data_IF_203575246412
#
_entry.id   IF_203575246412
#
_cell.length_a   1.000
_cell.length_b   1.000
_cell.length_c   1.000
_cell.angle_alpha   90.00
_cell.angle_beta   90.00
_cell.angle_gamma   90.00
#
_symmetry.space_group_name_H-M   'P 1'
#
loop_
_entity.id
_entity.type
_entity.pdbx_description
1 polymer ?
#
# COMPACT_ATOMS: atom_id res chain seq x y z
N UNK A 1 -43.77 -12.30 -4.88
CA UNK A 1 -42.22 -12.06 -5.95
C UNK A 1 -41.72 -10.77 -5.15
N UNK A 2 -40.20 -10.75 -5.34
CA UNK A 2 -39.55 -10.30 -4.19
C UNK A 2 -38.41 -11.07 -3.37
N UNK A 3 -37.56 -12.07 -3.07
CA UNK A 3 -36.54 -12.41 -2.37
C UNK A 3 -35.86 -11.69 -2.10
N UNK A 4 -35.75 -11.22 -0.47
CA UNK A 4 -34.79 -10.38 0.26
C UNK A 4 -33.46 -11.83 0.77
N UNK A 5 -32.62 -11.44 -0.18
CA UNK A 5 -31.32 -12.24 0.25
C UNK A 5 -30.75 -11.49 1.31
N UNK A 6 -30.88 -11.61 2.85
CA UNK A 6 -30.20 -10.77 3.54
C UNK A 6 -28.51 -11.80 3.75
N UNK A 7 -27.12 -10.65 3.49
CA UNK A 7 -25.89 -11.52 3.84
C UNK A 7 -26.25 -11.37 5.41
N UNK A 8 -26.12 -13.09 5.22
CA UNK A 8 -25.54 -13.90 6.97
C UNK A 8 -24.02 -13.99 6.47
N UNK A 9 -23.13 -13.41 7.08
CA UNK A 9 -21.88 -13.13 7.80
C UNK A 9 -21.77 -13.76 8.83
N UNK A 10 -21.19 -15.04 9.43
CA UNK A 10 -21.63 -15.30 10.45
C UNK A 10 -22.08 -16.50 10.83
N UNK A 11 -22.04 -17.87 10.43
CA UNK A 11 -22.98 -19.04 10.89
C UNK A 11 -22.41 -19.72 12.22
N UNK A 12 -22.90 -19.17 13.25
CA UNK A 12 -22.65 -19.58 14.80
C UNK A 12 -22.97 -21.40 14.23
N UNK A 13 -22.23 -22.33 14.45
CA UNK A 13 -22.25 -23.84 13.69
C UNK A 13 -22.74 -24.28 15.34
N UNK A 14 -23.70 -24.25 16.34
CA UNK A 14 -24.42 -25.16 17.33
C UNK A 14 -24.46 -26.33 17.58
N UNK A 15 -22.72 -26.99 17.32
CA UNK A 15 -22.56 -28.46 17.51
C UNK A 15 -23.14 -28.67 19.16
N UNK A 16 -24.50 -29.20 18.90
CA UNK A 16 -24.87 -30.22 20.52
C UNK A 16 -24.14 -30.78 20.81
N UNK A 17 -24.01 -30.99 22.51
CA UNK A 17 -23.42 -31.96 23.51
C UNK A 17 -21.77 -31.91 24.14
N UNK A 18 -21.48 -31.31 25.03
CA UNK A 18 -21.49 -31.29 26.05
C UNK A 18 -21.06 -30.16 27.20
N UNK A 19 -21.91 -30.29 28.61
CA UNK A 19 -22.18 -29.27 29.50
C UNK A 19 -20.46 -28.17 29.10
N UNK A 20 -20.58 -26.96 28.73
CA UNK A 20 -20.22 -25.70 29.10
C UNK A 20 -20.40 -24.78 28.05
N UNK A 21 -20.89 -24.06 28.00
CA UNK A 21 -21.27 -23.02 26.35
C UNK A 21 -19.88 -22.69 26.12
N UNK A 22 -19.64 -23.01 25.46
CA UNK A 22 -18.19 -23.22 24.25
C UNK A 22 -18.66 -22.41 23.17
N UNK A 23 -18.60 -21.33 22.85
CA UNK A 23 -18.58 -20.84 21.33
C UNK A 23 -17.78 -21.34 20.59
N UNK A 24 -17.54 -21.73 19.39
CA UNK A 24 -16.79 -22.31 18.54
C UNK A 24 -17.20 -20.89 17.29
N UNK A 25 -15.78 -20.20 16.54
CA UNK A 25 -15.86 -19.86 15.36
C UNK A 25 -15.18 -20.52 14.44
N UNK A 26 -15.45 -20.38 13.57
CA UNK A 26 -14.99 -21.00 11.83
C UNK A 26 -15.00 -19.65 11.24
N UNK A 27 -13.76 -19.45 10.20
CA UNK A 27 -13.52 -19.22 8.96
C UNK A 27 -13.81 -20.26 8.28
N UNK A 28 -14.78 -20.06 7.23
CA UNK A 28 -15.26 -21.00 6.32
C UNK A 28 -14.48 -20.73 5.03
N UNK A 29 -13.74 -19.80 4.63
CA UNK A 29 -13.04 -19.36 3.82
C UNK A 29 -11.39 -20.00 4.08
N UNK A 30 -11.02 -19.74 5.04
CA UNK A 30 -9.39 -20.64 5.77
C UNK A 30 -9.66 -22.00 6.28
N UNK A 31 -10.97 -22.27 6.55
CA UNK A 31 -10.68 -23.65 7.64
C UNK A 31 -10.35 -23.55 9.14
N UNK A 32 -10.15 -22.46 9.33
CA UNK A 32 -9.80 -22.29 10.69
C UNK A 32 -10.77 -22.25 11.86
N UNK A 33 -10.81 -22.71 12.85
CA UNK A 33 -11.72 -22.96 13.93
C UNK A 33 -11.04 -22.31 15.02
N UNK A 34 -11.40 -21.81 16.00
CA UNK A 34 -11.06 -20.87 17.21
C UNK A 34 -12.04 -20.96 18.21
N UNK A 35 -11.80 -21.15 19.74
CA UNK A 35 -12.55 -21.06 20.89
C UNK A 35 -12.56 -19.53 21.25
N UNK A 36 -12.00 -18.83 21.03
CA UNK A 36 -11.86 -17.41 20.75
C UNK A 36 -12.31 -16.77 20.20
N UNK A 37 -13.10 -15.21 19.88
CA UNK A 37 -13.40 -14.51 19.21
C UNK A 37 -11.86 -13.64 18.39
N UNK A 38 -11.84 -14.26 17.04
CA UNK A 38 -10.28 -14.15 16.19
C UNK A 38 -10.50 -12.60 16.02
N UNK A 39 -9.13 -12.06 16.59
CA UNK A 39 -8.62 -10.68 16.05
C UNK A 39 -8.13 -11.23 14.95
N UNK A 40 -8.03 -10.26 14.60
CA UNK A 40 -7.26 -9.91 12.68
C UNK A 40 -6.09 -10.12 13.07
N UNK A 41 -4.78 -10.69 12.78
CA UNK A 41 -3.73 -10.66 12.86
C UNK A 41 -2.55 -10.36 12.12
N UNK A 42 -3.58 -10.11 11.08
CA UNK A 42 -2.76 -9.29 9.85
C UNK A 42 -3.39 -8.04 9.14
N UNK A 43 -3.30 -7.01 9.36
CA UNK A 43 -3.91 -5.67 8.71
C UNK A 43 -2.75 -5.71 8.24
N UNK A 44 -3.34 -4.96 6.55
CA UNK A 44 -2.18 -4.26 5.41
C UNK A 44 -1.97 -3.23 6.68
N UNK A 45 -0.63 -2.03 6.45
CA UNK A 45 -0.37 -1.35 6.84
C UNK A 45 -0.90 -0.02 6.10
N UNK A 46 -1.62 0.79 6.14
CA UNK A 46 -2.59 1.85 5.28
C UNK A 46 -3.66 1.11 4.78
N UNK A 47 -4.17 1.50 3.70
CA UNK A 47 -5.78 1.20 2.81
C UNK A 47 -6.04 2.24 2.09
N UNK A 48 -7.45 2.40 1.92
CA UNK A 48 -8.23 2.62 0.96
C UNK A 48 -8.78 3.81 1.29
N UNK A 49 -8.40 5.38 1.21
CA UNK A 49 -8.97 6.55 1.23
C UNK A 49 -9.99 6.58 -0.13
N UNK A 50 -11.55 6.23 0.00
CA UNK A 50 -12.75 6.38 -1.03
C UNK A 50 -13.78 7.87 -1.12
N UNK A 51 -12.90 8.84 -0.10
CA UNK A 51 -14.11 9.80 -0.44
C UNK A 51 -14.28 10.41 -1.27
N UNK A 52 -15.26 11.21 -1.97
CA UNK A 52 -15.68 11.99 -3.28
C UNK A 52 -14.69 13.01 -3.39
N UNK A 53 -14.37 13.10 -5.05
CA UNK A 53 -13.88 14.19 -5.00
C UNK A 53 -14.00 16.00 -4.49
N UNK A 54 -13.07 16.26 -4.55
CA UNK A 54 -13.08 17.56 -3.53
C UNK A 54 -13.33 18.00 -2.04
N UNK A 55 -13.18 16.00 -1.44
CA UNK A 55 -13.15 16.21 0.22
C UNK A 55 -12.01 16.79 1.15
N UNK A 56 -10.64 16.93 0.25
CA UNK A 56 -9.90 17.47 0.65
C UNK A 56 -8.66 15.85 0.78
N UNK A 57 -8.80 14.63 0.08
CA UNK A 57 -8.16 13.60 -0.05
C UNK A 57 -6.51 14.03 0.20
N UNK A 58 -6.43 14.52 -0.23
CA UNK A 58 -4.89 15.72 -0.76
C UNK A 58 -4.17 16.61 0.70
N UNK A 59 -5.33 16.99 1.00
CA UNK A 59 -4.79 17.65 2.14
C UNK A 59 -4.46 16.62 3.54
N UNK A 60 -5.54 15.80 3.46
CA UNK A 60 -5.25 14.81 4.41
C UNK A 60 -4.15 13.86 4.45
N UNK A 61 -4.03 13.15 3.13
CA UNK A 61 -1.97 12.69 2.89
C UNK A 61 -1.30 13.40 3.26
N UNK A 62 -1.63 14.97 2.64
CA UNK A 62 -0.51 15.75 3.11
C UNK A 62 0.33 16.05 4.95
N UNK A 63 -0.70 15.95 5.42
CA UNK A 63 -1.45 16.28 6.99
C UNK A 63 -0.43 14.89 7.49
N UNK A 64 -1.23 13.34 6.86
CA UNK A 64 -0.60 12.03 7.25
C UNK A 64 0.68 12.06 7.10
N UNK A 65 1.81 12.93 5.92
CA UNK A 65 3.00 12.74 5.55
C UNK A 65 3.85 13.61 6.85
N UNK A 66 3.53 14.93 6.94
CA UNK A 66 4.00 16.22 8.26
C UNK A 66 3.41 15.19 10.00
N UNK A 67 2.51 14.58 9.50
CA UNK A 67 2.41 13.93 10.99
C UNK A 67 3.51 13.03 11.42
N UNK A 68 3.70 12.11 10.61
CA UNK A 68 4.36 10.63 10.83
C UNK A 68 5.60 10.98 9.26
N UNK A 69 6.06 11.93 9.09
CA UNK A 69 7.78 11.81 8.35
C UNK A 69 8.43 10.83 8.77
N UNK A 70 9.27 9.79 8.00
CA UNK A 70 10.38 8.61 8.04
C UNK A 70 11.77 9.50 8.85
N UNK A 71 11.79 10.53 9.25
CA UNK A 71 12.50 11.99 10.09
C UNK A 71 12.78 10.87 11.42
N UNK A 72 13.44 9.79 11.80
CA UNK A 72 13.74 9.48 13.13
C UNK A 72 13.27 8.07 13.43
N UNK A 73 13.72 6.82 13.02
CA UNK A 73 14.24 6.00 14.11
C UNK A 73 15.74 5.36 13.56
N UNK A 74 16.57 5.88 14.11
CA UNK A 74 17.67 4.97 14.34
C UNK A 74 17.73 3.55 14.52
N UNK A 75 17.02 2.64 14.06
CA UNK A 75 16.74 1.66 13.93
C UNK A 75 18.66 1.15 13.44
N UNK A 76 19.19 2.09 13.07
CA UNK A 76 20.56 1.57 12.68
C UNK A 76 21.36 1.00 13.94
N UNK A 77 20.62 1.12 14.98
CA UNK A 77 21.53 0.63 16.27
C UNK A 77 21.63 -0.50 16.89
N UNK A 78 20.22 -0.91 16.61
CA UNK A 78 20.31 -2.40 17.15
C UNK A 78 20.36 -3.50 16.48
N UNK A 79 20.84 -3.24 14.86
CA UNK A 79 21.20 -3.78 13.83
C UNK A 79 22.57 -5.10 14.65
N UNK A 80 22.92 -3.84 14.47
CA UNK A 80 25.43 -3.54 14.94
C UNK A 80 25.60 -4.98 16.21
N UNK A 81 24.53 -5.29 16.97
CA UNK A 81 24.72 -6.54 17.59
C UNK A 81 24.41 -7.73 17.61
N UNK A 82 23.46 -8.44 16.77
CA UNK A 82 22.95 -9.54 16.03
C UNK A 82 23.67 -10.30 15.26
N UNK A 83 24.20 -9.97 14.14
CA UNK A 83 24.63 -11.10 12.96
C UNK A 83 26.17 -10.98 12.74
N UNK A 84 27.10 -11.32 13.91
CA UNK A 84 28.26 -12.11 13.44
C UNK A 84 27.31 -13.41 13.18
N UNK A 85 27.97 -14.25 12.31
CA UNK A 85 27.28 -15.56 11.89
C UNK A 85 25.93 -15.11 10.49
N UNK A 86 26.48 -14.77 9.34
CA UNK A 86 25.99 -16.23 8.28
C UNK A 86 26.89 -15.14 7.03
N UNK A 87 28.02 -15.89 6.50
CA UNK A 87 28.52 -14.97 5.39
C UNK A 87 28.39 -15.34 4.13
N UNK A 88 27.24 -15.41 3.84
CA UNK A 88 27.45 -15.95 2.56
C UNK A 88 25.88 -15.38 1.13
N UNK A 89 25.44 -14.69 1.90
CA UNK A 89 24.60 -14.11 0.71
C UNK A 89 24.36 -12.23 1.09
N UNK A 90 25.47 -11.44 0.15
CA UNK A 90 25.50 -10.41 0.01
C UNK A 90 24.07 -9.88 -0.84
N UNK A 91 23.59 -9.79 0.44
CA UNK A 91 21.96 -8.90 -0.18
C UNK A 91 22.21 -7.78 0.29
N UNK A 92 22.47 -6.74 -0.93
CA UNK A 92 22.21 -5.11 -0.84
C UNK A 92 20.96 -4.76 -0.47
N UNK A 93 21.54 -4.00 0.66
CA UNK A 93 20.73 -3.06 1.43
C UNK A 93 20.20 -2.16 0.93
N UNK A 94 18.83 -2.14 0.43
CA UNK A 94 17.75 -0.86 -0.83
C UNK A 94 17.91 0.16 0.37
N UNK A 95 18.70 1.45 -0.17
CA UNK A 95 18.40 3.04 0.70
C UNK A 95 16.50 2.99 1.01
N UNK A 96 16.67 3.42 2.27
CA UNK A 96 15.87 3.65 3.13
C UNK A 96 15.15 4.95 2.61
N UNK A 97 14.16 5.18 1.93
CA UNK A 97 13.14 6.07 1.34
C UNK A 97 12.21 6.55 2.50
N UNK A 98 11.61 8.18 1.95
CA UNK A 98 10.72 8.56 2.66
C UNK A 98 9.49 8.24 2.13
N UNK A 99 8.27 9.12 1.83
CA UNK A 99 6.92 8.72 0.84
C UNK A 99 7.01 9.10 -0.69
N UNK A 100 6.80 7.56 -1.04
CA UNK A 100 6.70 8.03 -2.87
C UNK A 100 5.26 8.31 -2.85
N UNK A 101 4.60 8.97 -4.33
CA UNK A 101 3.25 9.59 -4.20
C UNK A 101 3.57 8.89 -5.64
N UNK A 102 2.05 8.74 -5.93
CA UNK A 102 2.24 8.18 -7.34
C UNK A 102 0.99 9.75 -7.92
N UNK A 103 0.91 10.04 -9.20
CA UNK A 103 -0.19 10.86 -9.24
C UNK A 103 -0.08 10.86 -10.71
N UNK A 104 -1.38 11.84 -11.31
CA UNK A 104 -1.68 12.13 -13.02
C UNK A 104 -0.86 13.40 -12.65
N UNK A 105 -1.14 14.41 -11.78
CA UNK A 105 -1.11 15.81 -11.90
C UNK A 105 0.31 15.85 -10.89
N UNK A 106 1.90 15.45 -11.00
CA UNK A 106 2.90 15.81 -10.09
C UNK A 106 3.06 17.41 -9.78
N UNK A 107 2.91 18.60 -10.28
CA UNK A 107 2.75 19.54 -10.37
C UNK A 107 1.77 19.87 -9.18
N UNK A 108 0.43 19.63 -9.33
CA UNK A 108 -0.16 20.17 -8.71
C UNK A 108 -0.52 19.67 -7.17
N UNK A 109 0.19 18.24 -6.89
CA UNK A 109 0.64 18.24 -5.74
C UNK A 109 1.76 18.42 -5.24
N UNK A 110 2.74 18.52 -5.85
CA UNK A 110 4.02 19.59 -5.15
C UNK A 110 3.51 21.13 -5.14
N UNK A 111 2.89 21.85 -5.53
CA UNK A 111 2.82 23.15 -5.50
C UNK A 111 1.70 23.11 -3.86
N UNK A 112 0.73 21.88 -3.90
CA UNK A 112 -0.15 21.94 -2.61
C UNK A 112 0.49 21.53 -1.19
N UNK A 113 1.11 20.54 -1.79
CA UNK A 113 2.53 20.28 -0.99
C UNK A 113 3.30 21.24 -0.01
N UNK A 114 4.18 22.28 -1.26
CA UNK A 114 4.29 23.58 -0.79
C UNK A 114 3.58 24.59 0.11
N UNK A 115 2.69 24.58 -0.52
CA UNK A 115 1.54 25.65 -0.38
C UNK A 115 1.33 25.33 1.52
N UNK A 116 0.94 23.58 1.79
CA UNK A 116 0.63 23.72 3.12
C UNK A 116 1.62 22.90 3.90
N UNK A 117 2.86 23.12 3.52
CA UNK A 117 4.26 22.78 4.54
C UNK A 117 4.86 23.84 4.45
N UNK A 118 5.42 24.28 5.82
CA UNK A 118 6.37 24.99 6.23
C UNK A 118 7.49 25.25 4.97
N UNK A 119 7.58 25.57 4.25
CA UNK A 119 8.65 25.75 3.26
C UNK A 119 10.14 25.05 3.55
N UNK A 120 10.72 24.68 4.76
CA UNK A 120 11.84 24.38 5.13
C UNK A 120 11.40 22.88 6.10
N UNK A 121 10.30 22.55 6.27
CA UNK A 121 10.17 21.35 6.96
C UNK A 121 10.09 20.59 6.07
N UNK A 122 10.15 20.05 4.93
CA UNK A 122 10.15 18.74 4.03
C UNK A 122 10.70 18.53 2.44
N UNK A 123 11.92 18.24 2.76
CA UNK A 123 12.75 17.97 0.97
C UNK A 123 11.51 17.50 0.14
N UNK A 124 11.23 17.92 -0.78
CA UNK A 124 10.32 17.35 -2.08
C UNK A 124 11.01 17.19 -3.41
N UNK A 125 11.19 16.08 -4.11
CA UNK A 125 11.91 15.58 -5.50
C UNK A 125 10.79 14.90 -6.18
N UNK A 126 10.67 15.79 -7.83
CA UNK A 126 9.90 15.56 -8.28
C UNK A 126 10.65 14.70 -9.18
N UNK A 127 10.66 13.21 -9.43
CA UNK A 127 11.00 12.09 -10.50
C UNK A 127 10.58 11.57 -11.58
N UNK A 128 10.64 11.88 -12.43
CA UNK A 128 9.94 11.95 -13.54
C UNK A 128 10.39 11.73 -15.26
N UNK A 129 9.76 11.11 -16.41
CA UNK A 129 10.78 11.04 -17.66
C UNK A 129 12.18 11.64 -17.84
N UNK A 130 12.77 11.19 -18.29
CA UNK A 130 14.09 11.72 -18.88
C UNK A 130 15.20 12.35 -17.48
N UNK A 131 14.79 12.25 -16.41
CA UNK A 131 15.68 12.58 -15.14
C UNK A 131 16.23 11.19 -14.16
N UNK A 132 17.28 10.74 -14.60
CA UNK A 132 18.12 9.29 -14.05
C UNK A 132 18.83 9.57 -12.89
N UNK A 133 18.24 9.69 -11.79
CA UNK A 133 18.80 10.10 -10.68
C UNK A 133 18.70 8.65 -9.33
N UNK A 134 20.47 8.40 -9.12
CA UNK A 134 20.26 7.20 -8.15
C UNK A 134 19.34 6.96 -7.07
N UNK A 135 19.12 5.88 -7.13
CA UNK A 135 18.11 5.58 -5.66
C UNK A 135 18.70 6.15 -4.68
N UNK A 136 20.19 6.48 -4.09
CA UNK A 136 20.69 6.96 -3.06
C UNK A 136 19.85 8.29 -3.00
N UNK A 137 20.05 9.52 -3.91
CA UNK A 137 19.18 10.48 -3.74
C UNK A 137 18.48 10.62 -4.11
N UNK A 138 17.46 9.65 -4.28
CA UNK A 138 16.05 9.96 -4.23
C UNK A 138 15.59 9.57 -2.64
N UNK A 139 16.92 8.67 -2.09
CA UNK A 139 16.51 8.04 -0.82
C UNK A 139 16.08 9.12 0.47
N UNK A 140 16.99 10.28 0.12
CA UNK A 140 17.57 11.43 1.02
C UNK A 140 16.30 12.38 1.14
N UNK A 141 15.31 12.43 0.28
CA UNK A 141 14.12 13.32 -0.04
C UNK A 141 13.09 12.66 1.18
N UNK A 142 11.85 13.53 1.98
CA UNK A 142 10.78 13.10 2.80
C UNK A 142 9.96 12.77 1.72
N UNK A 143 9.73 13.49 0.83
CA UNK A 143 8.68 13.09 -0.34
C UNK A 143 8.98 13.27 -1.55
N UNK A 144 8.82 11.94 -2.18
CA UNK A 144 9.22 11.42 -3.94
C UNK A 144 7.51 11.45 -4.70
N UNK A 145 7.65 12.53 -5.76
CA UNK A 145 6.44 12.38 -6.41
C UNK A 145 6.69 12.15 -8.13
N UNK A 146 5.81 10.88 -8.59
CA UNK A 146 5.86 10.69 -9.71
C UNK A 146 4.71 10.74 -10.58
N UNK A 147 5.11 10.15 -11.56
CA UNK A 147 3.60 9.81 -12.24
C UNK A 147 3.26 8.32 -12.57
N UNK A 148 2.40 8.03 -13.11
CA UNK A 148 1.79 6.87 -13.23
C UNK A 148 2.19 6.06 -14.51
N UNK A 149 2.50 6.90 -15.45
CA UNK A 149 3.23 6.66 -16.96
C UNK A 149 4.74 5.98 -16.74
N UNK A 150 5.16 6.90 -15.99
CA UNK A 150 6.73 6.49 -15.65
C UNK A 150 7.26 5.13 -14.63
N UNK A 151 5.92 5.51 -13.78
CA UNK A 151 6.26 3.88 -12.95
C UNK A 151 6.11 2.26 -13.64
N UNK A 152 4.89 2.75 -14.43
CA UNK A 152 4.68 1.91 -14.98
C UNK A 152 6.10 1.32 -16.18
N UNK A 153 6.04 1.83 -16.86
CA UNK A 153 7.30 2.11 -17.90
C UNK A 153 8.47 1.54 -17.15
N UNK A 154 8.80 2.22 -16.36
CA UNK A 154 9.99 2.06 -15.31
C UNK A 154 10.46 0.34 -15.03
N UNK A 155 8.99 -0.12 -14.26
CA UNK A 155 9.19 -1.62 -14.16
C UNK A 155 8.98 -2.51 -14.97
N UNK A 156 8.51 -1.98 -16.19
CA UNK A 156 8.17 -2.96 -17.08
C UNK A 156 9.80 -3.20 -18.09
N UNK A 157 10.52 -2.23 -18.44
CA UNK A 157 11.79 -2.47 -19.14
C UNK A 157 12.41 -2.75 -17.89
N UNK A 158 12.71 -2.74 -16.44
CA UNK A 158 13.70 -2.70 -15.97
C UNK A 158 13.70 -3.47 -14.52
N UNK A 159 12.21 -4.15 -14.47
CA UNK A 159 11.38 -4.77 -13.16
C UNK A 159 11.88 -4.09 -12.22
N UNK A 160 12.32 -5.41 -10.75
CA UNK A 160 13.01 -4.69 -9.39
C UNK A 160 14.32 -4.03 -9.63
N UNK A 161 14.70 -4.06 -10.63
CA UNK A 161 15.68 -3.18 -11.10
C UNK A 161 15.80 -1.53 -11.06
N UNK A 162 15.05 -1.35 -11.46
CA UNK A 162 14.03 0.11 -12.00
C UNK A 162 14.36 1.15 -10.80
N UNK A 163 14.53 2.46 -10.99
CA UNK A 163 15.29 2.83 -9.26
C UNK A 163 14.18 3.23 -8.67
N UNK A 164 12.72 3.06 -8.92
CA UNK A 164 11.99 3.25 -7.59
C UNK A 164 12.12 2.30 -7.19
N UNK A 165 12.24 0.85 -7.35
CA UNK A 165 11.77 -0.72 -7.17
C UNK A 165 13.69 -0.93 -5.81
N UNK A 166 14.30 -0.36 -6.39
CA UNK A 166 15.95 0.02 -5.49
C UNK A 166 15.27 0.33 -4.06
N UNK A 167 14.87 0.91 -4.15
CA UNK A 167 14.30 1.78 -3.17
C UNK A 167 13.37 1.29 -1.27
N UNK A 168 13.89 1.10 -0.45
CA UNK A 168 12.75 0.90 0.58
C UNK A 168 12.19 2.07 0.99
N UNK A 169 10.36 1.93 0.59
CA UNK A 169 9.89 2.94 0.85
C UNK A 169 9.06 2.99 2.36
N UNK A 170 8.69 3.99 3.27
CA UNK A 170 7.97 4.59 4.32
C UNK A 170 6.89 3.99 4.12
N UNK A 171 6.20 4.71 2.81
CA UNK A 171 4.80 4.82 2.25
C UNK A 171 4.87 5.25 1.05
N UNK A 172 3.82 4.39 0.47
CA UNK A 172 3.50 4.63 -1.34
C UNK A 172 2.32 4.74 -1.11
N UNK A 173 1.93 6.07 -1.68
CA UNK A 173 0.57 6.71 -2.33
C UNK A 173 0.27 6.82 -3.85
N UNK A 174 -0.96 5.45 -3.67
CA UNK A 174 -1.55 5.73 -4.93
C UNK A 174 -2.42 6.77 -5.15
N UNK A 175 -2.20 8.23 -5.83
CA UNK A 175 -3.05 9.02 -5.63
C UNK A 175 -3.99 9.34 -7.16
N UNK A 176 -5.58 9.92 -6.83
CA UNK A 176 -6.53 9.18 -8.15
C UNK A 176 -6.14 8.64 -9.13
N UNK A 177 -6.19 7.29 -8.87
CA UNK A 177 -5.55 6.52 -9.45
C UNK A 177 -7.03 5.76 -10.62
N UNK A 178 -8.11 6.42 -9.97
CA UNK A 178 -9.18 6.21 -10.60
C UNK A 178 -9.27 7.07 -12.25
N UNK A 179 -8.13 8.08 -12.64
CA UNK A 179 -7.90 8.56 -13.61
C UNK A 179 -7.41 7.89 -14.65
N UNK A 180 -7.14 7.14 -14.13
CA UNK A 180 -6.15 5.94 -15.23
C UNK A 180 -7.20 4.64 -16.25
N UNK A 181 -8.39 4.77 -15.79
CA UNK A 181 -9.60 4.10 -15.96
C UNK A 181 -9.26 2.21 -15.51
N UNK A 182 -9.83 1.47 -15.35
CA UNK A 182 -10.04 0.48 -15.26
C UNK A 182 -7.83 -0.92 -16.10
N UNK A 183 -8.19 -0.45 -17.36
CA UNK A 183 -6.45 -0.94 -17.30
C UNK A 183 -5.66 -0.45 -16.90
N UNK A 184 -5.33 0.91 -17.06
CA UNK A 184 -4.25 1.50 -16.53
C UNK A 184 -4.04 1.55 -14.92
N UNK A 185 -5.22 1.27 -13.93
CA UNK A 185 -4.77 1.48 -12.80
C UNK A 185 -4.59 -0.03 -11.93
N UNK A 186 -4.49 -1.01 -12.86
CA UNK A 186 -4.26 -2.70 -12.95
C UNK A 186 -2.49 -2.78 -13.41
N UNK A 187 -2.22 -2.06 -14.22
CA UNK A 187 -1.36 -2.35 -14.85
C UNK A 187 -0.13 -1.10 -13.48
N UNK A 188 -0.83 -0.21 -13.25
CA UNK A 188 -0.06 0.87 -12.12
C UNK A 188 -0.14 0.81 -10.68
N UNK A 189 -1.14 -0.70 -10.06
CA UNK A 189 -1.17 -1.20 -8.76
C UNK A 189 -0.18 -2.79 -9.54
N UNK A 190 0.04 -2.92 -10.04
CA UNK A 190 1.00 -4.52 -10.18
C UNK A 190 2.14 -4.04 -9.85
N UNK A 191 2.66 -2.70 -10.95
CA UNK A 191 4.42 -2.05 -10.94
C UNK A 191 4.44 -1.46 -9.09
N UNK A 192 3.19 -1.14 -8.60
CA UNK A 192 3.59 -0.25 -7.37
C UNK A 192 3.13 -1.63 -6.11
N UNK A 193 3.20 -2.68 -6.23
CA UNK A 193 2.90 -3.65 -5.52
C UNK A 193 4.53 -4.47 -5.51
N UNK A 194 4.85 -3.92 -6.34
CA UNK A 194 6.28 -4.95 -6.36
C UNK A 194 7.46 -4.09 -5.82
N UNK A 195 6.80 -2.54 -5.46
CA UNK A 195 7.47 -1.92 -4.72
C UNK A 195 7.60 -1.59 -3.30
N UNK A 196 8.85 -2.21 -2.61
CA UNK A 196 9.16 -1.93 -1.06
C UNK A 196 8.77 -0.79 -0.16
N UNK A 197 7.59 -1.39 0.83
CA UNK A 197 7.10 -0.16 1.79
C UNK A 197 6.58 -0.59 3.12
N UNK A 198 6.81 -0.02 3.94
CA UNK A 198 6.09 -0.38 5.02
C UNK A 198 4.51 0.15 4.85
N UNK A 199 4.04 0.84 4.68
CA UNK A 199 2.20 1.46 4.52
C UNK A 199 2.22 1.73 3.12
N UNK A 200 0.76 1.75 2.81
CA UNK A 200 0.17 1.58 1.56
C UNK A 200 -1.24 2.03 1.35
N UNK A 201 -1.47 3.14 0.65
CA UNK A 201 -2.44 4.15 0.40
C UNK A 201 -3.08 4.02 -0.68
N UNK A 202 -4.49 3.41 -1.05
CA UNK A 202 -4.79 3.99 -2.40
C UNK A 202 -6.08 5.22 -2.05
N UNK A 203 -5.79 6.41 -3.06
CA UNK A 203 -6.78 7.39 -2.80
C UNK A 203 -7.53 7.38 -3.91
N UNK A 204 -9.00 7.52 -4.08
CA UNK A 204 -10.08 7.62 -5.17
C UNK A 204 -11.12 7.93 -4.84
N UNK A 205 -11.51 9.03 -6.09
CA UNK A 205 -12.75 9.37 -6.05
C UNK A 205 -14.08 8.86 -6.47
N UNK A 206 -13.74 7.35 -6.36
CA UNK A 206 -14.80 7.12 -7.43
C UNK A 206 -14.93 5.43 -6.72
N UNK A 207 -15.40 4.97 -5.76
CA UNK A 207 -15.27 3.71 -5.17
C UNK A 207 -15.90 2.60 -5.94
N UNK A 208 -16.75 3.24 -6.97
CA UNK A 208 -17.82 2.16 -7.69
C UNK A 208 -17.97 1.76 -8.97
N UNK A 209 -16.78 2.14 -10.11
CA UNK A 209 -16.50 2.09 -11.20
C UNK A 209 -15.84 0.83 -11.28
N UNK A 210 -15.14 0.30 -10.36
CA UNK A 210 -14.07 -0.71 -10.02
C UNK A 210 -14.75 -2.21 -10.58
N UNK A 211 -14.45 -2.38 -11.44
CA UNK A 211 -14.60 -3.86 -11.90
C UNK A 211 -14.50 -4.70 -10.79
N UNK A 212 -14.67 -6.03 -10.76
CA UNK A 212 -13.82 -6.94 -9.77
C UNK A 212 -12.39 -7.38 -10.01
N UNK A 213 -11.68 -7.06 -10.85
CA UNK A 213 -10.57 -7.27 -11.24
C UNK A 213 -10.42 -6.38 -10.39
N UNK A 214 -10.25 -5.16 -10.87
CA UNK A 214 -9.61 -3.76 -10.09
C UNK A 214 -9.92 -3.56 -8.75
N UNK A 215 -10.69 -4.47 -8.34
CA UNK A 215 -10.96 -5.20 -6.39
C UNK A 215 -9.39 -5.32 -6.68
N UNK A 216 -9.48 -6.54 -7.15
CA UNK A 216 -8.41 -7.34 -6.53
C UNK A 216 -6.96 -7.09 -7.20
N UNK A 217 -6.69 -5.88 -8.02
CA UNK A 217 -5.07 -5.23 -7.97
C UNK A 217 -5.51 -4.43 -6.75
N UNK A 218 -6.17 -3.65 -5.89
CA UNK A 218 -5.96 -3.16 -5.28
C UNK A 218 -6.33 -4.00 -4.43
N UNK A 219 -6.30 -5.23 -3.47
CA UNK A 219 -6.27 -5.72 -2.72
C UNK A 219 -4.85 -6.63 -2.96
N UNK A 220 -4.13 -6.54 -4.11
CA UNK A 220 -2.59 -7.24 -4.50
C UNK A 220 -1.72 -5.88 -3.96
N UNK A 221 -2.39 -4.92 -4.79
CA UNK A 221 -1.63 -3.64 -4.06
C UNK A 221 -1.06 -3.47 -2.71
N UNK A 222 -2.33 -3.82 -1.96
CA UNK A 222 -2.23 -3.12 -0.29
C UNK A 222 -1.63 -4.83 0.66
N UNK A 223 -1.39 -5.42 -0.01
CA UNK A 223 -1.07 -7.56 0.06
C UNK A 223 -1.75 -8.03 1.51
N UNK A 224 -3.02 -7.65 0.75
CA UNK A 224 -4.22 -8.60 2.06
C UNK A 224 -4.31 -9.89 1.28
N UNK A 225 -3.58 -10.35 2.54
CA UNK A 225 -4.02 -11.93 2.53
C UNK A 225 -5.00 -12.57 3.08
N UNK A 226 -5.76 -13.67 2.63
CA UNK A 226 -5.43 -14.08 1.26
C UNK A 226 -5.62 -13.32 0.74
N UNK A 227 -6.35 -12.69 0.31
CA UNK A 227 -7.01 -12.63 -0.84
C UNK A 227 -6.26 -11.48 -1.97
N UNK A 228 -5.22 -11.01 -1.87
CA UNK A 228 -3.86 -10.75 -2.75
C UNK A 228 -3.57 -11.95 -3.20
N UNK A 229 -4.02 -13.24 -3.57
CA UNK A 229 -3.28 -14.54 -4.03
C UNK A 229 -4.75 -14.56 -5.06
N UNK A 230 -4.97 -14.99 -6.43
CA UNK A 230 -5.23 -15.52 -7.54
C UNK A 230 -6.48 -16.51 -7.02
N UNK A 231 -5.80 -17.51 -6.62
CA UNK A 231 -6.01 -18.85 -6.49
C UNK A 231 -7.35 -18.48 -5.02
N UNK A 232 -7.10 -17.81 -4.19
CA UNK A 232 -8.16 -17.54 -3.17
C UNK A 232 -9.34 -16.55 -3.95
N UNK A 233 -8.43 -15.78 -4.59
CA UNK A 233 -9.64 -14.50 -5.10
C UNK A 233 -10.73 -15.43 -5.92
N UNK A 234 -10.59 -16.25 -6.81
CA UNK A 234 -10.95 -17.36 -7.79
C UNK A 234 -12.40 -18.44 -7.26
N UNK A 235 -12.32 -18.40 -5.77
CA UNK A 235 -13.01 -19.59 -5.07
C UNK A 235 -14.61 -19.29 -4.68
#
# INVERSE_FOLDING_TARGET
MIKSNGLKCLTILNILLVRRASFIYVNMFSGEATTHLPTATQTPRGGILADAMGLGKTVMTIALILARPRRGNSDSIEITKKRKIDQDTMTTLKPKGGTLVVCPSVLKLKDALETHSDSKSISTLVHVWGRTISPVVISEQDVVLTDYDFLTYDYYSYGENSVLHQVDWYRVVLNDADTLGSSGAKEAAKAASMLSSHCRWWLTGTPLKIDLEDIYSLLCFLHVEPWSNWACWKK
#
